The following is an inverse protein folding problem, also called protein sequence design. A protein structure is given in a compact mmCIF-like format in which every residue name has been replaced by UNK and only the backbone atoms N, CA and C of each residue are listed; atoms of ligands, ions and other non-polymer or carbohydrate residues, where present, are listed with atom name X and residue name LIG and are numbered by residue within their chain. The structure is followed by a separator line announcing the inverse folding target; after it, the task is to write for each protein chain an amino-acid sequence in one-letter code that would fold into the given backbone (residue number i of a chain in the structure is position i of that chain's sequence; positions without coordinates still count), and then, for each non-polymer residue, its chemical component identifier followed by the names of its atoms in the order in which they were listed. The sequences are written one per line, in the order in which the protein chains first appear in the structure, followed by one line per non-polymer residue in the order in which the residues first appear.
data_IF_310898515247
#
_entry.id   IF_310898515247
#
_cell.length_a   1.000
_cell.length_b   1.000
_cell.length_c   1.000
_cell.angle_alpha   90.00
_cell.angle_beta   90.00
_cell.angle_gamma   90.00
#
_symmetry.space_group_name_H-M   'P 1'
#
loop_
_entity.id
_entity.type
_entity.pdbx_description
1 polymer ?
#
# COMPACT_ATOMS: atom_id res chain seq x y z
N UNK A 1 -11.27 -24.29 -37.03
CA UNK A 1 -11.49 -23.26 -37.85
C UNK A 1 -12.36 -22.28 -37.20
N UNK A 2 -11.38 -21.09 -36.60
CA UNK A 2 -11.92 -20.24 -35.73
C UNK A 2 -12.52 -19.60 -37.05
N UNK A 3 -13.68 -19.11 -37.10
CA UNK A 3 -14.50 -18.28 -37.54
C UNK A 3 -14.29 -16.36 -37.91
N UNK A 4 -13.85 -16.39 -38.79
CA UNK A 4 -13.13 -14.46 -38.83
C UNK A 4 -13.86 -13.99 -39.80
N UNK A 5 -14.97 -12.87 -38.85
CA UNK A 5 -15.72 -12.06 -39.59
C UNK A 5 -15.97 -11.22 -38.38
N UNK A 6 -15.58 -9.53 -38.12
CA UNK A 6 -16.36 -8.63 -38.47
C UNK A 6 -16.38 -7.49 -39.40
N UNK A 7 -17.19 -7.92 -40.07
CA UNK A 7 -17.62 -6.67 -41.33
C UNK A 7 -18.72 -5.89 -40.79
N UNK A 8 -18.42 -4.87 -40.66
CA UNK A 8 -19.31 -3.68 -40.59
C UNK A 8 -18.54 -2.61 -41.30
N UNK A 9 -19.38 -1.99 -42.00
CA UNK A 9 -19.62 -0.57 -42.44
C UNK A 9 -18.83 0.52 -42.30
N UNK A 10 -18.12 1.07 -43.25
CA UNK A 10 -17.91 2.59 -44.02
C UNK A 10 -18.56 3.76 -42.60
N UNK A 11 -17.81 3.99 -42.17
CA UNK A 11 -17.49 5.63 -41.94
C UNK A 11 -16.24 6.03 -41.15
N UNK A 12 -15.35 6.98 -41.64
CA UNK A 12 -14.16 6.92 -40.92
C UNK A 12 -14.28 7.20 -39.61
N UNK A 13 -13.30 6.56 -38.61
CA UNK A 13 -12.83 6.25 -37.17
C UNK A 13 -11.21 5.89 -37.92
N UNK A 14 -10.98 7.43 -37.22
CA UNK A 14 -9.40 7.28 -37.18
C UNK A 14 -9.15 6.45 -36.46
N UNK A 15 -8.26 5.33 -37.32
CA UNK A 15 -7.67 3.92 -36.00
C UNK A 15 -7.25 4.74 -34.84
N UNK A 16 -8.21 4.71 -33.73
CA UNK A 16 -7.83 5.24 -32.39
C UNK A 16 -6.41 3.54 -32.39
N UNK A 17 -5.14 3.73 -32.67
CA UNK A 17 -4.30 2.75 -32.39
C UNK A 17 -4.19 3.07 -30.57
N UNK A 18 -5.38 2.24 -30.34
CA UNK A 18 -5.38 1.53 -28.95
C UNK A 18 -3.67 0.44 -28.70
N UNK A 19 -3.06 0.68 -29.01
CA UNK A 19 -1.63 -0.31 -29.26
C UNK A 19 -2.49 -1.94 -28.45
N UNK A 20 -2.55 -2.30 -28.86
CA UNK A 20 -3.04 -4.26 -28.29
C UNK A 20 -1.86 -4.42 -27.14
N UNK A 21 -2.08 -4.40 -26.11
CA UNK A 21 -0.99 -4.96 -25.34
C UNK A 21 -0.58 -6.29 -25.26
N UNK A 22 0.64 -6.13 -25.56
CA UNK A 22 1.53 -8.29 -25.52
C UNK A 22 0.84 -8.69 -23.95
N UNK A 23 0.25 -10.07 -24.00
CA UNK A 23 0.34 -10.92 -22.84
C UNK A 23 1.24 -10.34 -21.86
N UNK A 24 2.53 -10.19 -22.24
CA UNK A 24 3.66 -9.93 -21.43
C UNK A 24 3.35 -8.98 -20.57
N UNK A 25 2.73 -7.90 -21.40
CA UNK A 25 2.72 -6.03 -21.04
C UNK A 25 1.65 -6.18 -19.84
N UNK A 26 0.29 -6.93 -20.59
CA UNK A 26 -0.48 -7.39 -19.57
C UNK A 26 -0.37 -7.92 -18.32
N UNK A 27 0.45 -8.84 -18.67
CA UNK A 27 0.71 -9.08 -17.01
C UNK A 27 2.11 -8.23 -16.45
N UNK A 28 2.69 -7.68 -16.26
CA UNK A 28 3.31 -6.58 -15.97
C UNK A 28 2.19 -5.38 -15.13
N UNK A 29 1.18 -5.56 -16.30
CA UNK A 29 0.24 -4.20 -15.35
C UNK A 29 -0.75 -5.07 -14.86
N UNK A 30 -0.90 -6.25 -14.21
CA UNK A 30 -1.30 -6.78 -13.26
C UNK A 30 -0.58 -6.90 -11.80
N UNK A 31 0.73 -7.01 -12.31
CA UNK A 31 1.54 -7.62 -11.22
C UNK A 31 1.77 -5.69 -10.72
N UNK A 32 1.88 -5.11 -11.20
CA UNK A 32 1.90 -3.89 -11.31
C UNK A 32 0.66 -3.36 -9.76
N UNK A 33 -0.45 -3.41 -10.46
CA UNK A 33 -1.42 -3.20 -9.96
C UNK A 33 -1.95 -4.13 -8.56
N UNK A 34 -1.73 -5.18 -8.43
CA UNK A 34 -1.44 -5.92 -7.30
C UNK A 34 -0.34 -5.34 -6.32
N UNK A 35 0.74 -4.64 -6.79
CA UNK A 35 1.78 -4.19 -5.83
C UNK A 35 0.97 -3.15 -5.30
N UNK A 36 0.34 -2.20 -6.20
CA UNK A 36 -0.20 -0.55 -5.48
C UNK A 36 -1.15 -1.36 -4.90
N UNK A 37 -2.23 -2.06 -4.71
CA UNK A 37 -2.85 -2.62 -4.23
C UNK A 37 -2.86 -2.94 -2.70
N UNK A 38 -1.23 -3.60 -2.50
CA UNK A 38 -0.99 -4.00 -1.38
C UNK A 38 -0.16 -2.94 -0.58
N UNK A 39 0.22 -2.07 -1.04
CA UNK A 39 1.02 -1.07 -0.65
C UNK A 39 -0.11 0.02 -0.20
N UNK A 40 -1.33 0.06 -0.70
CA UNK A 40 -2.52 1.20 -0.06
C UNK A 40 -2.89 0.19 1.12
N UNK A 41 -3.38 -1.17 0.78
CA UNK A 41 -3.54 -1.72 2.11
C UNK A 41 -2.75 -2.05 3.40
N UNK A 42 -1.24 -1.16 3.03
CA UNK A 42 -0.59 -1.30 4.02
C UNK A 42 -0.45 0.15 4.78
N UNK A 43 -0.74 0.76 3.61
CA UNK A 43 -0.77 2.68 3.99
C UNK A 43 -1.95 2.56 5.51
N UNK A 44 -2.79 1.42 5.00
CA UNK A 44 -4.01 1.95 5.78
C UNK A 44 -4.05 1.13 7.28
N UNK A 45 -3.72 -0.04 7.31
CA UNK A 45 -3.11 -0.93 8.79
C UNK A 45 -2.35 0.01 9.28
N UNK A 46 -1.27 0.72 8.72
CA UNK A 46 -0.19 1.27 9.57
C UNK A 46 -0.59 2.72 10.30
N UNK A 47 -1.29 3.22 9.09
CA UNK A 47 -2.32 4.61 9.65
C UNK A 47 -3.39 4.48 10.93
N UNK A 48 -3.89 3.02 10.75
CA UNK A 48 -5.11 2.70 12.14
C UNK A 48 -3.93 2.24 12.90
N UNK A 49 -2.92 1.57 12.76
CA UNK A 49 -2.09 0.93 14.52
C UNK A 49 -1.75 2.22 14.96
N UNK A 50 -1.13 3.32 14.20
CA UNK A 50 -0.32 4.63 14.50
C UNK A 50 -1.65 5.79 15.20
N UNK A 51 -3.10 5.27 14.78
CA UNK A 51 -3.88 6.35 15.62
C UNK A 51 -4.75 5.34 16.62
N UNK A 52 -4.46 4.27 16.67
CA UNK A 52 -4.47 3.38 18.13
C UNK A 52 -3.52 3.77 19.03
N UNK A 53 -2.42 3.94 18.64
CA UNK A 53 -1.26 3.90 19.62
C UNK A 53 -1.55 5.19 20.35
N UNK A 54 -1.69 6.86 19.50
CA UNK A 54 -2.16 7.92 19.62
C UNK A 54 -3.52 7.83 20.91
N UNK A 55 -4.35 7.04 20.72
CA UNK A 55 -5.76 7.32 21.34
C UNK A 55 -4.80 6.83 22.55
N UNK A 56 -4.03 5.74 22.50
CA UNK A 56 -3.65 4.78 23.92
C UNK A 56 -3.30 5.73 24.69
N UNK A 57 -2.06 7.04 24.08
CA UNK A 57 -1.94 8.20 24.80
C UNK A 57 -2.86 9.02 25.40
N UNK A 58 -3.53 9.01 24.52
CA UNK A 58 -4.81 9.76 25.06
C UNK A 58 -5.51 9.67 26.48
N UNK A 59 -5.61 8.32 26.52
CA UNK A 59 -6.09 7.40 27.64
C UNK A 59 -4.71 7.13 28.38
N UNK A 60 -3.42 8.09 28.13
CA UNK A 60 -2.45 7.74 29.45
C UNK A 60 -1.99 6.30 30.11
N UNK A 61 -2.01 5.51 28.53
CA UNK A 61 -1.72 4.25 28.07
C UNK A 61 -0.22 4.13 27.64
N UNK A 62 0.57 5.05 28.16
CA UNK A 62 1.96 4.32 27.76
C UNK A 62 2.35 3.08 27.28
N UNK A 63 2.26 2.24 28.09
CA UNK A 63 3.26 0.65 27.95
C UNK A 63 1.92 0.37 26.36
N UNK A 64 0.60 0.32 26.25
CA UNK A 64 -0.46 0.57 25.04
C UNK A 64 -0.14 0.83 23.83
N UNK A 65 0.48 2.14 24.07
CA UNK A 65 0.88 3.31 22.80
C UNK A 65 2.06 2.41 22.19
N UNK A 66 3.04 1.79 23.03
CA UNK A 66 4.63 0.94 22.64
C UNK A 66 4.48 0.25 22.15
N UNK A 67 3.34 -0.92 22.91
CA UNK A 67 2.98 -2.44 22.35
C UNK A 67 2.62 -1.95 20.59
N UNK A 68 1.71 -1.08 20.47
CA UNK A 68 1.22 -0.53 19.26
C UNK A 68 2.21 -0.11 18.09
N UNK A 69 3.03 0.98 18.59
CA UNK A 69 4.18 1.42 17.62
C UNK A 69 5.22 -0.01 17.49
N UNK A 70 5.77 -0.98 18.41
CA UNK A 70 6.40 -1.85 18.10
C UNK A 70 5.68 -2.91 16.86
N UNK A 71 4.12 -3.16 16.90
CA UNK A 71 3.23 -4.17 16.24
C UNK A 71 3.41 -2.67 14.33
N UNK A 72 3.62 -1.76 14.42
CA UNK A 72 3.61 -0.88 13.19
C UNK A 72 4.99 -1.46 12.67
N UNK A 73 6.38 -1.65 13.20
CA UNK A 73 7.24 -1.91 13.01
C UNK A 73 7.71 -3.10 12.86
N UNK A 74 6.71 -4.22 13.22
CA UNK A 74 7.09 -4.99 12.49
C UNK A 74 6.09 -5.66 11.49
N UNK A 75 4.66 -4.85 11.21
CA UNK A 75 4.39 -5.13 10.19
C UNK A 75 5.10 -4.61 8.52
N UNK A 76 5.75 -3.26 9.15
CA UNK A 76 6.85 -2.84 8.05
C UNK A 76 7.53 -3.61 7.43
N UNK A 77 8.03 -4.22 8.54
CA UNK A 77 9.76 -5.74 7.99
C UNK A 77 8.87 -6.48 7.05
N UNK A 78 7.27 -7.12 7.72
CA UNK A 78 7.15 -7.84 7.01
C UNK A 78 6.30 -7.49 5.35
N UNK A 79 5.70 -6.38 5.56
CA UNK A 79 5.53 -6.17 4.07
C UNK A 79 6.90 -5.82 3.23
N UNK A 80 8.02 -5.22 3.78
CA UNK A 80 9.20 -5.02 3.29
C UNK A 80 10.03 -6.12 2.68
N UNK A 81 9.76 -7.55 3.39
CA UNK A 81 10.12 -8.73 3.23
C UNK A 81 9.24 -9.49 1.96
N UNK A 82 7.88 -8.83 1.88
CA UNK A 82 7.43 -8.98 0.43
C UNK A 82 7.11 -8.42 -0.56
N UNK A 83 8.06 -7.43 -0.82
CA UNK A 83 8.51 -5.90 -1.61
C UNK A 83 7.25 -4.71 -1.62
N UNK A 84 6.66 -4.79 -0.58
CA UNK A 84 5.76 -3.90 -0.22
C UNK A 84 6.18 -2.41 0.20
N UNK A 85 5.94 -1.67 -0.36
CA UNK A 85 6.84 -0.07 -0.09
C UNK A 85 5.89 -0.03 1.32
N UNK A 86 6.21 0.58 2.68
CA UNK A 86 5.42 1.71 3.54
C UNK A 86 5.94 3.01 3.20
N UNK A 87 4.85 3.69 3.59
CA UNK A 87 4.92 5.24 3.23
C UNK A 87 5.48 5.87 4.53
N UNK A 88 6.98 6.55 3.55
CA UNK A 88 7.94 6.89 4.59
C UNK A 88 7.82 7.90 5.67
N UNK A 89 6.77 8.70 5.90
CA UNK A 89 5.94 9.68 6.61
C UNK A 89 5.27 8.59 7.76
N UNK A 90 4.66 7.32 7.74
CA UNK A 90 4.35 7.15 8.53
C UNK A 90 5.22 6.13 9.19
N UNK A 91 6.24 5.66 8.60
CA UNK A 91 7.36 4.77 9.27
C UNK A 91 8.03 5.83 10.37
N UNK A 92 8.04 7.80 10.18
CA UNK A 92 9.18 8.66 10.35
C UNK A 92 8.09 8.87 11.75
N UNK A 93 6.30 8.84 11.50
CA UNK A 93 5.44 8.91 12.74
C UNK A 93 5.75 7.91 14.48
N UNK A 94 5.75 6.25 13.40
CA UNK A 94 5.80 6.05 14.27
C UNK A 94 7.37 6.00 15.80
N UNK A 95 8.16 5.87 14.35
CA UNK A 95 9.91 5.94 14.98
C UNK A 95 9.92 7.40 16.16
N UNK A 96 9.35 8.57 15.35
CA UNK A 96 9.59 9.80 16.70
C UNK A 96 8.78 9.60 17.52
N UNK A 97 7.27 9.46 17.35
CA UNK A 97 6.18 9.32 18.60
C UNK A 97 6.83 8.06 19.51
N UNK A 98 7.19 7.11 19.32
CA UNK A 98 7.29 5.64 20.35
C UNK A 98 8.90 6.51 21.03
N UNK A 99 9.84 7.04 20.27
CA UNK A 99 10.89 7.31 20.87
C UNK A 99 10.50 8.91 21.99
N UNK A 100 9.63 9.41 21.07
CA UNK A 100 9.11 10.72 22.55
C UNK A 100 8.18 10.24 23.76
N UNK A 101 7.45 8.83 23.91
CA UNK A 101 7.42 8.11 24.95
C UNK A 101 8.09 7.40 25.76
N UNK A 102 9.15 6.89 24.93
CA UNK A 102 9.87 5.92 25.68
C UNK A 102 10.45 7.04 26.30
N UNK A 103 11.57 8.40 26.03
CA UNK A 103 11.79 9.03 26.79
C UNK A 103 11.58 9.54 27.78
N UNK A 104 9.94 9.95 28.02
CA UNK A 104 9.06 10.77 29.05
C UNK A 104 8.98 9.21 30.11
N UNK A 105 9.10 7.53 29.76
CA UNK A 105 8.94 6.87 30.84
C UNK A 105 10.00 7.04 31.65
N UNK A 106 11.37 7.65 31.56
CA UNK A 106 12.14 7.54 32.23
C UNK A 106 11.90 8.81 33.15
#
# INVERSE_FOLDING_TARGET
QACCHPQVGKSGISSVHKQVLSMDQILKQLLAKAVNECEEAQRLVVSALNGLAALSLINKDANGAIEKYRKVLAEIEMAKAEGVKTDTLQQLHTLHNMGEVLRSAD
#
